data_IF_216097155322
#
_entry.id   IF_216097155322
#
_cell.length_a   1.000
_cell.length_b   1.000
_cell.length_c   1.000
_cell.angle_alpha   90.00
_cell.angle_beta   90.00
_cell.angle_gamma   90.00
#
_symmetry.space_group_name_H-M   'P 1'
#
loop_
_entity.id
_entity.type
_entity.pdbx_description
1 polymer ?
#
# COMPACT_ATOMS: atom_id res chain seq x y z
N UNK A 1 53.80 -20.25 33.54
CA UNK A 1 54.13 -19.81 32.27
C UNK A 1 52.74 -19.63 31.19
N UNK A 2 52.06 -18.79 31.75
CA UNK A 2 51.70 -17.42 30.74
C UNK A 2 51.41 -18.07 29.43
N UNK A 3 50.28 -18.44 28.41
CA UNK A 3 49.47 -17.13 28.33
C UNK A 3 47.73 -17.47 27.97
N UNK A 4 47.41 -15.88 28.51
CA UNK A 4 45.82 -16.07 28.01
C UNK A 4 46.06 -15.20 26.92
N UNK A 5 45.64 -15.84 25.60
CA UNK A 5 45.70 -15.30 24.56
C UNK A 5 44.45 -15.41 23.57
N UNK A 6 43.80 -13.98 23.80
CA UNK A 6 43.01 -13.10 23.10
C UNK A 6 41.42 -14.06 22.30
N UNK A 7 39.93 -14.12 22.97
CA UNK A 7 39.09 -14.01 22.56
C UNK A 7 38.79 -13.20 21.30
N UNK A 8 39.08 -13.51 20.10
CA UNK A 8 38.77 -12.67 18.71
C UNK A 8 37.71 -13.39 18.15
N UNK A 9 36.35 -13.25 18.53
CA UNK A 9 34.62 -12.91 18.03
C UNK A 9 34.76 -12.39 16.87
N UNK A 10 35.15 -13.41 15.66
CA UNK A 10 34.76 -12.83 14.44
C UNK A 10 33.11 -13.05 14.18
N UNK A 11 32.49 -12.46 14.60
CA UNK A 11 31.10 -12.20 14.63
C UNK A 11 30.62 -12.10 12.98
N UNK A 12 30.62 -13.43 12.30
CA UNK A 12 30.27 -12.99 10.71
C UNK A 12 28.97 -13.27 10.82
N UNK A 13 28.31 -11.52 10.36
CA UNK A 13 26.98 -11.23 10.22
C UNK A 13 26.12 -11.46 9.05
N UNK A 14 26.31 -12.92 8.75
CA UNK A 14 25.03 -12.71 7.77
C UNK A 14 23.81 -12.51 8.23
N UNK A 15 23.52 -11.30 7.40
CA UNK A 15 21.85 -11.12 6.83
C UNK A 15 21.04 -11.25 6.45
N UNK A 16 20.03 -11.25 7.50
CA UNK A 16 18.78 -10.93 6.91
C UNK A 16 18.16 -11.99 5.91
N UNK A 17 16.91 -13.02 6.34
CA UNK A 17 15.76 -13.25 5.95
C UNK A 17 14.56 -12.85 6.40
N UNK A 18 14.38 -11.55 5.82
CA UNK A 18 13.50 -10.75 5.73
C UNK A 18 12.62 -10.83 4.46
N UNK A 19 11.45 -12.44 4.26
CA UNK A 19 10.92 -12.59 3.41
C UNK A 19 9.34 -11.62 3.24
N UNK A 20 8.93 -10.31 3.79
CA UNK A 20 8.15 -9.62 3.81
C UNK A 20 7.46 -9.72 2.74
N UNK A 21 6.54 -11.08 1.75
CA UNK A 21 5.69 -11.10 1.33
C UNK A 21 4.32 -9.83 1.62
N UNK A 22 4.78 -8.25 1.23
CA UNK A 22 3.75 -7.67 0.80
C UNK A 22 2.46 -7.92 0.03
N UNK A 23 1.81 -8.88 0.58
CA UNK A 23 0.37 -8.40 -0.56
C UNK A 23 -0.52 -7.14 -0.72
N UNK A 24 0.20 -6.69 -1.62
CA UNK A 24 -0.77 -5.73 -2.19
C UNK A 24 -1.88 -5.78 -2.60
N UNK A 25 -2.88 -5.37 -2.13
CA UNK A 25 -4.23 -5.50 -2.95
C UNK A 25 -4.35 -5.46 -4.65
N UNK A 26 -4.91 -6.74 -4.90
CA UNK A 26 -5.21 -6.52 -6.60
C UNK A 26 -6.14 -5.48 -7.06
N UNK A 27 -6.38 -4.26 -7.41
CA UNK A 27 -6.98 -3.27 -7.58
C UNK A 27 -8.12 -4.11 -8.44
N UNK A 28 -9.25 -3.78 -7.68
CA UNK A 28 -10.75 -4.54 -8.13
C UNK A 28 -11.21 -3.68 -9.44
N UNK A 29 -10.92 -3.70 -10.46
CA UNK A 29 -12.16 -4.04 -10.82
C UNK A 29 -13.19 -3.25 -11.28
N UNK A 30 -13.44 -2.31 -10.39
CA UNK A 30 -14.33 -1.20 -9.83
C UNK A 30 -15.29 -0.99 -11.70
N UNK A 31 -16.89 -0.83 -11.58
CA UNK A 31 -17.21 -0.22 -12.65
C UNK A 31 -17.03 1.23 -12.68
N UNK A 32 -17.09 1.15 -14.00
CA UNK A 32 -16.41 2.98 -14.59
C UNK A 32 -17.92 3.77 -13.68
N UNK A 33 -17.93 4.25 -12.41
CA UNK A 33 -18.89 5.37 -12.80
C UNK A 33 -19.41 6.42 -13.28
N UNK A 34 -19.97 6.70 -13.65
CA UNK A 34 -20.22 8.13 -14.26
C UNK A 34 -20.27 9.19 -13.73
N UNK A 35 -20.69 9.12 -12.10
CA UNK A 35 -20.89 10.32 -11.55
C UNK A 35 -20.53 9.80 -10.05
N UNK A 36 -20.09 10.56 -8.95
CA UNK A 36 -20.32 9.66 -7.90
C UNK A 36 -21.44 9.77 -6.97
N UNK A 37 -22.60 9.90 -7.39
CA UNK A 37 -24.14 9.72 -7.46
C UNK A 37 -24.21 8.07 -7.67
N UNK A 38 -23.71 7.49 -8.85
CA UNK A 38 -23.91 5.88 -9.02
C UNK A 38 -22.70 5.40 -7.85
N UNK A 39 -21.88 5.64 -7.95
CA UNK A 39 -20.37 5.36 -6.68
C UNK A 39 -21.18 5.33 -5.22
N UNK A 40 -22.30 6.11 -5.16
CA UNK A 40 -22.89 6.49 -4.03
C UNK A 40 -23.58 5.42 -3.61
N UNK A 41 -24.54 4.89 -5.13
CA UNK A 41 -26.10 4.20 -4.99
C UNK A 41 -25.10 2.67 -4.88
N UNK A 42 -23.93 2.53 -5.31
CA UNK A 42 -23.18 1.36 -4.69
C UNK A 42 -22.51 0.98 -3.60
N UNK A 43 -22.96 2.32 -3.25
CA UNK A 43 -21.80 2.45 -1.54
C UNK A 43 -20.17 2.42 -1.12
N UNK A 44 -19.59 2.64 -2.55
CA UNK A 44 -18.47 2.87 -3.16
C UNK A 44 -18.13 4.72 -2.72
N UNK A 45 -17.73 4.73 -1.81
CA UNK A 45 -16.94 5.84 -1.24
C UNK A 45 -15.73 6.15 -1.16
N UNK A 46 -14.77 7.39 -1.16
CA UNK A 46 -13.37 7.38 -0.36
C UNK A 46 -12.67 6.97 -1.44
N UNK A 47 -12.79 6.84 -2.78
CA UNK A 47 -11.91 5.79 -3.99
C UNK A 47 -10.47 6.40 -4.22
N UNK A 48 -9.31 5.87 -3.69
CA UNK A 48 -8.28 6.34 -3.69
C UNK A 48 -7.74 5.93 -5.34
N UNK A 49 -6.81 6.99 -5.27
CA UNK A 49 -5.75 7.12 -6.69
C UNK A 49 -5.48 5.23 -7.79
N UNK A 50 -5.47 4.58 -6.37
CA UNK A 50 -4.96 3.21 -6.94
C UNK A 50 -5.95 2.47 -7.22
N UNK A 51 -7.98 2.45 -7.01
CA UNK A 51 -8.30 1.90 -6.74
C UNK A 51 -9.13 1.78 -8.65
N UNK A 52 -9.45 0.93 -9.19
CA UNK A 52 -9.72 1.03 -10.42
C UNK A 52 -11.18 1.54 -10.50
N UNK A 53 -12.38 1.95 -9.50
CA UNK A 53 -13.26 3.14 -9.69
C UNK A 53 -12.04 3.81 -9.52
N UNK A 54 -11.58 4.55 -9.71
CA UNK A 54 -10.78 6.12 -9.29
C UNK A 54 -10.67 6.62 -11.10
N UNK A 55 -11.52 7.50 -11.37
CA UNK A 55 -11.06 8.45 -12.38
C UNK A 55 -10.75 9.88 -11.98
N UNK A 56 -9.70 10.64 -12.35
CA UNK A 56 -9.93 12.00 -12.32
C UNK A 56 -10.57 13.04 -12.30
N UNK A 57 -12.02 12.46 -13.16
CA UNK A 57 -13.19 13.17 -13.19
C UNK A 57 -13.88 13.27 -12.52
N UNK A 58 -13.97 12.16 -11.26
CA UNK A 58 -14.67 12.46 -9.87
C UNK A 58 -14.00 12.84 -8.86
N UNK A 59 -12.50 12.93 -8.86
CA UNK A 59 -12.04 13.86 -7.99
C UNK A 59 -11.78 15.07 -8.46
N UNK A 60 -13.10 15.79 -7.88
CA UNK A 60 -13.29 17.53 -8.32
C UNK A 60 -11.99 18.44 -7.29
N UNK A 61 -11.50 18.23 -6.78
CA UNK A 61 -10.29 18.32 -6.17
C UNK A 61 -9.11 18.08 -5.57
N UNK A 62 -8.60 17.17 -6.86
CA UNK A 62 -7.79 16.14 -7.25
C UNK A 62 -6.91 16.56 -6.12
N UNK A 63 -7.25 15.76 -4.79
CA UNK A 63 -6.12 15.45 -3.76
C UNK A 63 -6.05 13.73 -4.04
N UNK A 64 -6.52 13.35 -4.53
CA UNK A 64 -6.41 11.58 -4.77
C UNK A 64 -7.52 10.93 -4.88
N UNK A 65 -8.59 11.20 -3.56
CA UNK A 65 -9.59 10.47 -3.43
C UNK A 65 -11.21 10.72 -4.03
N UNK A 66 -11.54 10.27 -4.85
CA UNK A 66 -12.80 10.15 -5.77
C UNK A 66 -13.51 10.64 -5.15
N UNK A 67 -15.47 10.82 -4.90
CA UNK A 67 -15.80 10.39 -4.61
C UNK A 67 -16.43 10.77 -3.41
N UNK A 68 -15.79 11.43 -2.34
CA UNK A 68 -15.50 11.42 -1.18
C UNK A 68 -16.87 10.89 -0.21
N UNK A 69 -17.13 11.27 0.72
CA UNK A 69 -18.10 10.65 1.70
C UNK A 69 -18.79 11.69 2.51
N UNK A 70 -17.70 13.16 2.63
CA UNK A 70 -18.12 14.13 3.60
C UNK A 70 -18.64 15.34 2.17
#
# INVERSE_FOLDING_TARGET
MTIRGFVGAIAISTAALGTALVLAPAAVAGPPYKNCTEAHKDGRYDIPRGDQAYRPALDRDNDGIACESY
#
